data_IF_555364354168
#
_entry.id   IF_555364354168
#
_cell.length_a   1.000
_cell.length_b   1.000
_cell.length_c   1.000
_cell.angle_alpha   90.00
_cell.angle_beta   90.00
_cell.angle_gamma   90.00
#
_symmetry.space_group_name_H-M   'P 1'
#
loop_
_entity.id
_entity.type
_entity.pdbx_description
1 polymer ?
#
# COMPACT_ATOMS: atom_id res chain seq x y z
N UNK A 1 -26.29 47.91 -42.14
CA UNK A 1 -27.49 47.62 -42.85
C UNK A 1 -27.94 46.93 -43.89
N UNK A 2 -28.05 45.95 -44.34
CA UNK A 2 -29.36 45.22 -43.82
C UNK A 2 -29.14 43.83 -44.40
N UNK A 3 -28.92 42.97 -43.67
CA UNK A 3 -30.61 41.82 -43.00
C UNK A 3 -30.38 40.76 -44.11
N UNK A 4 -30.85 39.50 -43.90
CA UNK A 4 -31.51 38.48 -44.01
C UNK A 4 -31.04 36.95 -44.36
N UNK A 5 -30.43 36.07 -43.95
CA UNK A 5 -31.49 34.78 -43.61
C UNK A 5 -31.79 34.05 -44.64
N UNK A 6 -31.78 32.57 -44.66
CA UNK A 6 -31.91 31.70 -43.83
C UNK A 6 -31.02 30.32 -44.50
N UNK A 7 -30.33 29.79 -43.75
CA UNK A 7 -30.23 28.26 -43.56
C UNK A 7 -30.15 27.37 -42.23
N UNK A 8 -31.79 26.59 -42.54
CA UNK A 8 -32.26 26.23 -41.37
C UNK A 8 -30.99 24.76 -40.90
N UNK A 9 -30.31 24.63 -40.52
CA UNK A 9 -29.51 23.63 -39.74
C UNK A 9 -30.09 23.02 -39.30
N UNK A 10 -30.80 21.21 -39.17
CA UNK A 10 -31.53 20.71 -38.12
C UNK A 10 -30.30 20.09 -37.30
N UNK A 11 -30.41 20.42 -36.04
CA UNK A 11 -29.71 19.75 -35.01
C UNK A 11 -30.60 18.19 -35.32
N UNK A 12 -30.19 17.50 -35.71
CA UNK A 12 -30.64 15.51 -35.59
C UNK A 12 -29.99 15.35 -34.09
N UNK A 13 -30.39 15.62 -32.80
CA UNK A 13 -30.31 15.44 -31.19
C UNK A 13 -30.30 13.55 -31.63
N UNK A 14 -28.77 12.96 -31.83
CA UNK A 14 -28.88 11.91 -31.78
C UNK A 14 -28.12 11.62 -30.38
N UNK A 15 -29.20 11.19 -29.78
CA UNK A 15 -29.13 10.50 -28.04
C UNK A 15 -27.83 9.66 -28.05
N UNK A 16 -26.75 9.44 -28.69
CA UNK A 16 -25.96 8.55 -28.00
C UNK A 16 -26.13 8.75 -26.38
N UNK A 17 -26.78 7.61 -26.30
CA UNK A 17 -26.92 6.31 -25.14
C UNK A 17 -25.38 5.76 -25.02
N UNK A 18 -24.59 6.57 -24.38
CA UNK A 18 -23.88 5.46 -24.09
C UNK A 18 -24.18 4.29 -23.15
N UNK A 19 -24.42 3.24 -23.17
CA UNK A 19 -24.81 1.95 -22.67
C UNK A 19 -23.46 2.69 -21.45
N UNK A 20 -23.44 2.13 -20.02
CA UNK A 20 -22.81 2.00 -19.04
C UNK A 20 -22.33 0.32 -20.07
N UNK A 21 -21.42 0.47 -20.40
CA UNK A 21 -21.19 -0.78 -20.14
C UNK A 21 -20.14 -0.96 -19.05
N UNK A 22 -20.53 -2.42 -18.22
CA UNK A 22 -20.25 -2.30 -17.12
C UNK A 22 -18.56 -2.41 -17.18
N UNK A 23 -17.82 -1.05 -16.37
CA UNK A 23 -16.73 -1.34 -15.97
C UNK A 23 -16.50 -2.24 -15.07
N UNK A 24 -16.40 -3.27 -15.88
CA UNK A 24 -15.68 -4.45 -14.66
C UNK A 24 -14.71 -4.10 -13.87
N UNK A 25 -14.35 -4.21 -12.97
CA UNK A 25 -13.82 -3.40 -11.86
C UNK A 25 -12.37 -3.57 -12.72
N UNK A 26 -12.04 -2.84 -12.43
CA UNK A 26 -9.90 -2.42 -13.40
C UNK A 26 -9.12 -3.59 -12.81
N UNK A 27 -9.75 -4.48 -11.35
CA UNK A 27 -8.98 -5.22 -10.86
C UNK A 27 -10.00 -6.94 -11.29
N UNK A 28 -10.47 -7.01 -12.10
CA UNK A 28 -11.07 -8.43 -12.97
C UNK A 28 -11.42 -8.24 -14.09
N UNK A 29 -10.23 -8.22 -14.91
CA UNK A 29 -9.61 -8.68 -16.87
C UNK A 29 -10.05 -9.48 -17.30
N UNK A 30 -10.53 -10.32 -16.16
CA UNK A 30 -11.44 -11.56 -16.68
C UNK A 30 -13.00 -11.63 -16.58
N UNK A 31 -13.34 -10.60 -15.91
CA UNK A 31 -14.92 -11.00 -15.98
C UNK A 31 -15.59 -9.80 -16.65
N UNK A 32 -15.93 -10.06 -17.90
CA UNK A 32 -16.42 -9.45 -19.35
C UNK A 32 -18.08 -9.91 -18.92
N UNK A 33 -18.49 -10.91 -17.91
CA UNK A 33 -19.68 -10.80 -17.88
C UNK A 33 -20.53 -9.50 -16.88
N UNK A 34 -19.79 -9.10 -16.37
CA UNK A 34 -19.92 -7.89 -15.22
C UNK A 34 -20.93 -8.30 -14.11
N UNK A 35 -20.03 -9.72 -13.84
CA UNK A 35 -21.41 -10.27 -12.25
C UNK A 35 -20.11 -10.46 -11.15
N UNK A 36 -18.99 -9.42 -11.03
CA UNK A 36 -18.30 -9.63 -9.70
C UNK A 36 -17.19 -10.79 -9.94
N UNK A 37 -17.93 -11.79 -10.87
CA UNK A 37 -17.17 -13.52 -10.44
C UNK A 37 -16.75 -13.67 -11.84
N UNK A 38 -15.31 -14.40 -11.65
CA UNK A 38 -14.46 -14.86 -12.64
C UNK A 38 -14.81 -16.51 -12.51
N UNK A 39 -15.53 -16.90 -13.23
CA UNK A 39 -16.43 -18.49 -13.47
C UNK A 39 -16.27 -19.28 -14.86
N UNK A 40 -17.17 -20.33 -14.61
CA UNK A 40 -17.06 -20.70 -16.34
C UNK A 40 -17.64 -20.11 -17.34
N UNK A 41 -18.85 -19.09 -16.71
CA UNK A 41 -19.40 -18.11 -18.00
C UNK A 41 -18.39 -17.98 -18.31
N UNK A 42 -17.56 -17.07 -17.62
CA UNK A 42 -15.92 -16.33 -18.68
C UNK A 42 -15.40 -17.43 -19.70
N UNK A 43 -15.15 -18.34 -18.69
CA UNK A 43 -14.48 -19.07 -20.23
C UNK A 43 -15.78 -19.94 -21.05
N UNK A 44 -16.88 -20.08 -21.22
CA UNK A 44 -17.64 -20.10 -22.05
C UNK A 44 -17.78 -18.88 -23.19
N UNK A 45 -17.86 -17.61 -22.62
CA UNK A 45 -17.32 -16.50 -23.54
C UNK A 45 -16.09 -16.26 -24.35
N UNK A 46 -15.12 -16.77 -23.70
CA UNK A 46 -13.96 -16.81 -24.35
C UNK A 46 -13.84 -17.46 -25.44
N UNK A 47 -14.30 -18.65 -24.80
CA UNK A 47 -13.88 -20.17 -26.13
C UNK A 47 -15.03 -19.16 -27.18
N UNK A 48 -16.34 -18.69 -26.93
CA UNK A 48 -17.06 -18.01 -28.21
C UNK A 48 -16.38 -17.04 -29.21
N UNK A 49 -15.45 -16.98 -28.29
CA UNK A 49 -14.76 -15.29 -29.58
C UNK A 49 -13.24 -16.02 -29.46
N UNK A 50 -13.34 -17.62 -29.98
CA UNK A 50 -11.25 -17.93 -30.42
C UNK A 50 -11.32 -17.74 -31.26
N UNK A 51 -10.21 -17.40 -31.37
CA UNK A 51 -9.31 -16.79 -32.95
C UNK A 51 -9.17 -15.47 -33.13
N UNK A 52 -8.86 -14.91 -34.25
CA UNK A 52 -8.28 -13.72 -34.46
C UNK A 52 -9.54 -12.49 -33.81
N UNK A 53 -8.99 -11.49 -33.03
CA UNK A 53 -9.49 -10.25 -32.76
C UNK A 53 -9.55 -9.31 -33.44
N UNK A 54 -10.92 -8.67 -33.69
CA UNK A 54 -10.67 -7.26 -35.18
C UNK A 54 -11.66 -6.23 -34.39
N UNK A 55 -10.86 -5.37 -33.76
CA UNK A 55 -11.84 -4.23 -33.40
C UNK A 55 -11.18 -4.45 -31.87
N UNK A 56 -12.38 -3.90 -30.46
CA UNK A 56 -11.73 -4.03 -29.70
C UNK A 56 -12.32 -5.49 -28.94
N UNK A 57 -11.72 -6.20 -28.13
CA UNK A 57 -11.86 -7.56 -28.25
C UNK A 57 -11.76 -7.69 -26.21
N UNK A 58 -12.63 -7.65 -25.45
CA UNK A 58 -12.69 -8.06 -23.92
C UNK A 58 -12.11 -9.26 -23.84
N UNK A 59 -11.83 -10.57 -24.83
CA UNK A 59 -11.34 -11.43 -24.17
C UNK A 59 -10.26 -11.48 -24.56
N UNK A 60 -9.39 -10.57 -25.79
CA UNK A 60 -7.95 -10.39 -25.79
C UNK A 60 -7.41 -9.90 -24.53
N UNK A 61 -7.27 -10.51 -23.62
CA UNK A 61 -6.86 -9.74 -22.06
C UNK A 61 -5.09 -9.81 -22.31
N UNK A 62 -4.55 -10.78 -23.08
CA UNK A 62 -3.05 -10.02 -23.17
C UNK A 62 -2.58 -9.12 -24.24
N UNK A 63 -3.60 -8.79 -24.80
CA UNK A 63 -3.47 -7.72 -26.22
C UNK A 63 -2.93 -8.21 -27.12
N UNK A 64 -2.74 -9.25 -27.26
CA UNK A 64 -1.87 -10.09 -28.97
C UNK A 64 -2.54 -9.94 -30.18
N UNK A 65 -3.54 -9.46 -29.79
CA UNK A 65 -4.44 -9.62 -31.42
C UNK A 65 -5.50 -11.27 -31.80
N UNK A 66 -5.16 -12.21 -31.04
CA UNK A 66 -6.03 -13.51 -31.14
C UNK A 66 -6.11 -13.59 -29.54
N UNK A 67 -7.95 -13.80 -29.73
CA UNK A 67 -8.24 -14.67 -28.60
C UNK A 67 -7.73 -15.91 -28.39
N UNK A 68 -6.97 -16.75 -27.53
CA UNK A 68 -6.24 -17.88 -27.58
C UNK A 68 -6.00 -18.96 -26.16
N UNK A 69 -4.97 -19.53 -26.13
CA UNK A 69 -4.91 -20.20 -24.81
C UNK A 69 -4.29 -19.51 -23.94
N UNK A 70 -3.52 -17.75 -24.14
CA UNK A 70 -2.74 -17.30 -23.18
C UNK A 70 -4.35 -16.35 -22.62
N UNK A 71 -4.91 -16.26 -23.16
CA UNK A 71 -6.10 -15.52 -22.65
C UNK A 71 -6.94 -16.63 -21.26
N UNK A 72 -7.24 -17.86 -21.88
CA UNK A 72 -7.83 -19.22 -21.51
C UNK A 72 -7.23 -19.11 -19.90
N UNK A 73 -6.00 -19.30 -19.92
CA UNK A 73 -4.73 -19.05 -19.03
C UNK A 73 -5.04 -18.07 -18.02
N UNK A 74 -5.15 -16.90 -18.23
CA UNK A 74 -5.57 -15.90 -17.82
C UNK A 74 -7.49 -15.86 -16.94
N UNK A 75 -7.81 -16.32 -17.74
CA UNK A 75 -9.47 -16.36 -17.12
C UNK A 75 -9.03 -17.36 -15.93
N UNK A 76 -8.64 -18.64 -16.07
CA UNK A 76 -8.33 -20.23 -15.33
C UNK A 76 -7.60 -19.16 -13.91
N UNK A 77 -6.31 -18.64 -14.04
CA UNK A 77 -5.59 -17.77 -13.24
C UNK A 77 -6.45 -17.18 -12.06
N UNK A 78 -7.63 -16.41 -13.13
CA UNK A 78 -8.39 -15.11 -12.21
C UNK A 78 -9.32 -16.05 -11.58
N UNK A 79 -9.74 -17.15 -11.75
CA UNK A 79 -10.84 -17.99 -10.72
C UNK A 79 -11.44 -17.23 -9.60
N UNK A 80 -13.12 -17.01 -9.44
CA UNK A 80 -13.44 -16.74 -8.23
C UNK A 80 -14.25 -15.08 -7.99
N UNK A 81 -14.33 -14.95 -7.29
CA UNK A 81 -15.04 -13.51 -7.01
C UNK A 81 -13.95 -12.38 -7.30
N UNK A 82 -14.53 -11.08 -8.15
CA UNK A 82 -13.47 -10.50 -8.53
C UNK A 82 -12.89 -9.42 -7.21
N UNK A 83 -11.42 -9.38 -6.78
CA UNK A 83 -11.51 -8.41 -5.70
C UNK A 83 -12.06 -7.02 -5.97
N UNK A 84 -13.14 -7.29 -4.90
CA UNK A 84 -13.58 -5.44 -4.93
C UNK A 84 -12.87 -4.64 -5.07
N UNK A 85 -12.84 -3.34 -5.71
CA UNK A 85 -11.78 -2.42 -5.76
C UNK A 85 -11.29 -1.44 -4.53
N UNK A 86 -10.14 -2.24 -3.82
CA UNK A 86 -9.20 -1.71 -3.30
C UNK A 86 -9.86 -1.45 -1.51
N UNK A 87 -11.29 -1.99 -0.83
CA UNK A 87 -11.48 -3.16 0.17
C UNK A 87 -10.65 -3.77 0.61
N UNK A 88 -9.34 -3.70 1.45
CA UNK A 88 -8.48 -4.22 1.80
C UNK A 88 -9.55 -5.53 2.35
N UNK A 89 -8.94 -7.23 2.38
CA UNK A 89 -9.66 -8.11 3.66
C UNK A 89 -9.44 -7.51 4.99
N UNK A 90 -10.24 -6.93 5.35
CA UNK A 90 -11.07 -7.06 7.18
C UNK A 90 -10.67 -8.67 6.55
N UNK A 91 -9.34 -9.12 6.86
CA UNK A 91 -9.57 -10.56 7.10
C UNK A 91 -9.64 -10.83 8.56
N UNK A 92 -10.91 -11.12 8.95
CA UNK A 92 -11.53 -11.26 10.22
C UNK A 92 -11.47 -12.82 10.47
N UNK A 93 -11.13 -13.61 9.56
CA UNK A 93 -10.21 -14.89 9.59
C UNK A 93 -9.13 -15.45 9.05
N UNK A 94 -8.10 -14.76 9.46
CA UNK A 94 -6.86 -14.97 9.18
C UNK A 94 -5.98 -15.27 10.28
N UNK A 95 -4.34 -15.80 9.94
CA UNK A 95 -3.34 -16.07 10.93
C UNK A 95 -3.22 -14.84 11.83
N UNK A 96 -3.42 -13.91 11.35
CA UNK A 96 -2.82 -12.60 12.14
C UNK A 96 -3.80 -11.38 12.38
N UNK A 97 -3.48 -11.27 14.01
CA UNK A 97 -4.54 -10.18 15.10
C UNK A 97 -4.31 -8.92 13.82
N UNK A 98 -5.65 -8.14 14.63
CA UNK A 98 -5.83 -7.10 13.91
C UNK A 98 -5.25 -5.47 14.75
N UNK A 99 -4.39 -4.79 14.41
CA UNK A 99 -3.92 -4.11 15.93
C UNK A 99 -4.69 -3.58 16.56
N UNK A 100 -6.10 -3.17 16.34
CA UNK A 100 -7.28 -2.83 17.42
C UNK A 100 -7.55 -3.53 18.04
N UNK A 101 -7.42 -4.85 18.52
CA UNK A 101 -7.14 -5.85 19.76
C UNK A 101 -6.24 -5.38 20.60
N UNK A 102 -5.69 -4.60 20.42
CA UNK A 102 -4.63 -3.84 21.98
C UNK A 102 -4.98 -2.58 22.23
N UNK A 103 -5.98 -2.00 21.67
CA UNK A 103 -6.56 -0.73 21.18
C UNK A 103 -6.96 0.13 20.28
N UNK A 104 -7.75 1.24 20.54
CA UNK A 104 -8.38 2.11 19.69
C UNK A 104 -8.43 3.57 20.13
N UNK A 105 -7.38 4.90 19.04
CA UNK A 105 -7.24 5.56 19.42
C UNK A 105 -8.25 6.76 18.46
N UNK A 106 -9.63 7.13 19.11
CA UNK A 106 -9.58 8.32 18.01
C UNK A 106 -9.66 9.60 18.22
N UNK A 107 -9.02 10.07 17.35
CA UNK A 107 -9.00 11.57 18.10
C UNK A 107 -10.22 12.35 17.74
N UNK A 108 -9.89 13.84 16.65
CA UNK A 108 -10.62 14.78 15.99
C UNK A 108 -10.79 14.74 14.27
N UNK A 109 -9.94 13.88 14.12
CA UNK A 109 -9.76 13.46 12.80
C UNK A 109 -10.20 11.96 12.06
N UNK A 110 -11.34 12.14 11.16
CA UNK A 110 -12.25 10.29 10.88
C UNK A 110 -11.07 9.89 10.47
N UNK A 111 -9.92 9.85 9.58
CA UNK A 111 -9.37 9.57 8.91
C UNK A 111 -8.38 8.07 9.36
N UNK A 112 -8.90 7.25 10.72
CA UNK A 112 -8.51 5.75 11.21
C UNK A 112 -9.41 4.92 11.10
N UNK A 113 -10.49 5.07 10.80
CA UNK A 113 -11.51 3.95 10.42
C UNK A 113 -11.32 3.10 9.33
N UNK A 114 -12.17 1.68 9.66
CA UNK A 114 -12.21 0.41 8.49
C UNK A 114 -12.59 1.43 7.23
N UNK A 115 -13.68 2.09 7.13
CA UNK A 115 -14.20 2.54 5.83
C UNK A 115 -12.87 3.59 5.33
N UNK A 116 -12.31 3.82 6.02
CA UNK A 116 -11.34 4.97 5.04
C UNK A 116 -9.97 4.25 4.65
N UNK A 117 -9.97 2.73 4.31
CA UNK A 117 -9.59 1.73 4.13
C UNK A 117 -9.44 1.43 2.66
N UNK A 118 -9.49 2.84 1.52
CA UNK A 118 -9.94 2.67 0.55
C UNK A 118 -8.50 2.78 -0.28
N UNK A 119 -8.65 2.82 -1.77
CA UNK A 119 -7.64 2.33 -2.69
C UNK A 119 -6.46 1.64 -2.28
N UNK A 120 -6.66 0.26 -1.55
CA UNK A 120 -5.99 -0.69 -1.60
C UNK A 120 -5.73 -0.71 -0.15
N UNK A 121 -6.11 0.36 0.75
CA UNK A 121 -4.83 0.46 2.15
C UNK A 121 -5.96 -0.79 2.92
N UNK A 122 -4.81 -0.97 3.91
CA UNK A 122 -5.31 -2.16 4.67
C UNK A 122 -5.15 -2.16 5.96
N UNK A 123 -5.73 -2.69 6.88
CA UNK A 123 -5.56 -2.44 8.43
C UNK A 123 -4.26 -3.15 8.83
N UNK A 124 -3.43 -2.26 9.82
CA UNK A 124 -2.41 -3.02 10.52
C UNK A 124 -2.60 -4.46 11.15
N UNK A 125 -1.88 -5.21 10.81
CA UNK A 125 -2.00 -6.46 11.49
C UNK A 125 -0.73 -6.77 12.15
N UNK A 126 -0.54 -8.19 13.03
CA UNK A 126 0.58 -8.79 13.45
C UNK A 126 1.41 -9.59 12.52
N UNK A 127 1.15 -9.59 11.03
CA UNK A 127 2.02 -9.67 10.01
C UNK A 127 2.75 -8.75 9.09
N UNK A 128 2.97 -8.01 10.03
CA UNK A 128 3.98 -6.86 9.77
C UNK A 128 5.36 -6.55 10.42
N UNK A 129 4.75 -7.46 11.91
CA UNK A 129 5.58 -8.14 12.81
C UNK A 129 6.79 -9.81 11.86
N UNK A 130 6.15 -10.10 11.29
CA UNK A 130 6.61 -11.32 10.67
C UNK A 130 7.77 -10.56 9.33
N UNK A 131 6.86 -9.86 8.69
CA UNK A 131 7.88 -9.06 7.92
C UNK A 131 9.66 -8.37 8.40
N UNK A 132 8.88 -7.54 9.57
CA UNK A 132 10.13 -6.77 10.51
C UNK A 132 10.80 -7.79 11.13
N UNK A 133 10.65 -9.08 11.62
CA UNK A 133 11.88 -10.32 11.91
C UNK A 133 12.44 -10.92 10.25
N UNK A 134 11.52 -11.07 9.54
CA UNK A 134 12.60 -11.70 8.08
C UNK A 134 13.56 -10.47 7.77
N UNK A 135 13.22 -9.28 7.88
CA UNK A 135 14.17 -8.43 7.52
C UNK A 135 15.29 -8.23 8.24
N UNK A 136 14.83 -8.03 10.01
CA UNK A 136 16.02 -8.37 10.70
C UNK A 136 16.71 -9.37 10.70
N UNK A 137 16.19 -10.91 10.57
CA UNK A 137 16.98 -12.04 9.74
C UNK A 137 18.31 -12.39 8.75
N UNK A 138 17.62 -11.35 7.96
CA UNK A 138 18.34 -10.97 6.50
C UNK A 138 19.81 -10.57 7.05
N UNK A 139 19.64 -9.79 7.48
CA UNK A 139 20.19 -8.95 8.53
C UNK A 139 21.47 -9.74 9.61
N UNK A 140 21.37 -10.57 9.87
CA UNK A 140 22.08 -11.69 10.91
C UNK A 140 21.77 -11.37 12.19
N UNK A 141 20.34 -10.67 12.44
CA UNK A 141 19.82 -10.11 13.40
C UNK A 141 18.37 -10.99 14.49
N UNK A 142 18.73 -10.91 15.76
CA UNK A 142 17.94 -11.70 16.03
C UNK A 142 16.36 -11.50 16.27
N UNK A 143 15.21 -12.37 16.22
CA UNK A 143 13.91 -11.56 16.26
C UNK A 143 13.91 -11.12 17.50
N UNK A 144 12.67 -9.79 17.10
CA UNK A 144 12.57 -9.13 18.62
C UNK A 144 10.67 -9.71 18.70
N UNK A 145 10.26 -9.44 19.88
CA UNK A 145 8.95 -9.39 20.56
C UNK A 145 8.07 -7.48 20.38
N UNK A 146 6.95 -7.64 20.12
CA UNK A 146 6.36 -6.61 20.13
C UNK A 146 6.76 -5.98 21.16
N UNK A 147 6.90 -5.87 22.08
CA UNK A 147 7.22 -5.32 23.90
C UNK A 147 8.65 -4.71 23.63
N UNK A 148 9.48 -5.57 22.80
CA UNK A 148 10.84 -5.09 22.71
C UNK A 148 10.77 -4.03 22.08
N UNK A 149 10.47 -3.80 20.75
CA UNK A 149 10.23 -2.60 19.52
C UNK A 149 9.52 -1.66 20.23
N UNK A 150 8.42 -1.43 21.13
CA UNK A 150 7.86 -0.79 22.30
C UNK A 150 8.77 -0.55 22.86
N UNK A 151 9.06 -0.96 23.73
CA UNK A 151 10.14 -0.81 25.02
C UNK A 151 11.47 0.10 24.29
N UNK A 152 11.94 -0.16 23.28
CA UNK A 152 12.36 0.75 22.26
C UNK A 152 12.21 2.27 22.24
N UNK A 153 10.69 2.26 21.53
CA UNK A 153 10.17 3.24 21.07
C UNK A 153 10.01 4.76 22.22
N UNK A 154 9.86 3.63 23.15
CA UNK A 154 9.50 4.46 24.65
C UNK A 154 10.55 4.97 25.24
N UNK A 155 11.70 4.42 25.29
CA UNK A 155 13.28 4.79 25.79
C UNK A 155 13.78 5.60 24.89
N UNK A 156 13.37 5.62 23.35
CA UNK A 156 13.47 6.99 22.61
C UNK A 156 12.90 7.90 22.44
N UNK A 157 11.53 8.23 23.49
CA UNK A 157 10.52 9.24 23.71
C UNK A 157 10.09 9.44 22.27
N UNK A 158 9.80 8.57 21.39
CA UNK A 158 9.01 8.42 20.10
C UNK A 158 7.38 8.22 20.18
N UNK A 159 6.62 8.14 21.52
CA UNK A 159 5.54 8.13 21.88
C UNK A 159 5.23 9.88 22.54
N UNK A 160 3.84 9.71 22.61
CA UNK A 160 3.16 11.11 23.14
C UNK A 160 2.85 10.95 24.91
N UNK A 161 3.37 9.60 25.41
CA UNK A 161 3.35 9.34 26.74
C UNK A 161 5.10 8.90 27.49
N UNK A 162 5.36 9.10 27.90
CA UNK A 162 6.71 8.87 28.94
C UNK A 162 6.02 7.61 29.85
N UNK A 163 5.04 7.08 29.87
CA UNK A 163 5.10 5.77 30.50
C UNK A 163 4.15 4.95 30.54
N UNK A 164 4.13 3.52 29.82
CA UNK A 164 3.48 2.45 29.18
C UNK A 164 2.46 1.99 29.99
N UNK A 165 1.10 1.84 29.44
CA UNK A 165 0.41 1.17 30.28
C UNK A 165 -0.69 0.20 29.46
N UNK A 166 -1.18 -1.06 30.07
CA UNK A 166 -2.32 -2.47 29.59
C UNK A 166 -0.92 -2.83 28.06
N UNK A 167 -1.33 -2.59 26.95
CA UNK A 167 -1.37 -3.08 25.60
C UNK A 167 -0.56 -2.16 25.23
N UNK A 168 0.39 -1.09 25.29
CA UNK A 168 0.88 0.03 24.85
C UNK A 168 2.19 -0.28 24.39
N UNK A 169 3.17 -0.74 24.86
CA UNK A 169 3.92 -1.54 24.20
C UNK A 169 3.66 -2.47 22.95
N UNK A 170 2.68 -3.64 23.02
CA UNK A 170 2.03 -4.45 21.59
C UNK A 170 1.99 -3.60 21.04
N UNK A 171 1.36 -2.10 20.87
CA UNK A 171 0.87 -2.08 20.23
C UNK A 171 1.68 -0.78 19.23
N UNK A 172 2.17 0.36 20.23
CA UNK A 172 3.42 0.91 19.76
C UNK A 172 4.45 -0.27 18.82
N UNK A 173 4.38 -0.85 19.36
CA UNK A 173 5.87 -2.13 19.12
C UNK A 173 5.66 -2.72 17.72
N UNK A 174 4.27 -2.92 17.56
CA UNK A 174 3.53 -3.28 16.31
C UNK A 174 4.04 -2.09 15.64
N UNK A 175 3.19 -1.15 15.62
CA UNK A 175 3.24 0.87 14.41
C UNK A 175 4.79 0.77 14.38
N UNK A 176 5.49 0.89 15.11
CA UNK A 176 7.31 0.55 14.83
C UNK A 176 7.58 -0.25 14.03
N UNK A 177 7.30 -1.58 14.11
CA UNK A 177 7.97 -2.77 13.20
C UNK A 177 7.40 -2.72 11.83
N UNK A 178 6.06 -2.33 11.24
CA UNK A 178 5.22 -2.01 10.93
C UNK A 178 6.02 -1.09 9.70
N UNK A 179 6.37 0.20 10.41
CA UNK A 179 7.23 1.20 9.77
C UNK A 179 8.48 0.48 9.44
N UNK A 180 9.70 0.50 10.54
CA UNK A 180 10.70 -0.22 9.78
C UNK A 180 10.37 -1.95 8.81
N UNK A 181 9.65 -2.21 8.45
CA UNK A 181 9.78 -2.98 7.58
C UNK A 181 9.07 -2.51 6.35
N UNK A 182 8.48 -1.50 6.66
CA UNK A 182 8.06 -0.27 5.03
C UNK A 182 9.62 0.17 4.52
N UNK A 183 10.23 0.73 5.20
CA UNK A 183 11.34 1.42 4.86
C UNK A 183 12.57 1.53 4.96
N UNK A 184 13.14 0.45 6.43
CA UNK A 184 14.40 0.43 6.23
C UNK A 184 15.24 -0.63 5.77
N UNK A 185 14.50 -1.38 4.62
CA UNK A 185 15.61 -2.08 3.60
C UNK A 185 16.10 -1.07 2.58
N UNK A 186 15.72 -0.07 2.51
CA UNK A 186 16.46 0.85 1.10
C UNK A 186 17.57 1.61 1.58
N UNK A 187 18.44 1.40 1.06
CA UNK A 187 19.89 2.22 0.86
C UNK A 187 20.49 3.47 1.41
N UNK A 188 20.80 3.70 2.22
CA UNK A 188 21.22 5.61 2.28
C UNK A 188 21.29 5.94 1.01
N UNK A 189 22.08 5.54 -0.14
CA UNK A 189 22.47 6.60 -1.49
C UNK A 189 21.50 6.64 -2.34
N UNK A 190 20.54 5.24 -2.28
CA UNK A 190 19.31 5.17 -3.22
C UNK A 190 18.19 6.12 -2.56
N UNK A 191 17.91 6.10 -1.06
CA UNK A 191 16.94 7.26 -0.44
C UNK A 191 16.38 7.98 -1.29
N UNK A 192 14.90 8.40 -1.55
CA UNK A 192 14.17 9.13 -2.25
C UNK A 192 12.73 9.00 -1.47
N UNK A 193 12.06 10.05 -0.86
CA UNK A 193 10.72 9.85 -0.65
C UNK A 193 9.48 9.38 -1.56
N UNK A 194 10.14 9.54 -2.94
CA UNK A 194 9.01 8.91 -4.24
C UNK A 194 8.63 7.40 -4.05
N UNK A 195 10.24 6.95 -3.77
CA UNK A 195 10.19 5.19 -3.93
C UNK A 195 9.17 4.99 -3.14
N UNK A 196 9.05 5.62 -1.37
CA UNK A 196 7.87 4.84 -0.81
C UNK A 196 6.14 4.99 -1.47
N UNK A 197 6.04 5.90 -2.14
CA UNK A 197 5.12 6.38 -2.93
C UNK A 197 4.47 4.94 -3.88
N UNK A 198 6.03 5.54 -4.97
CA UNK A 198 5.63 4.25 -5.66
C UNK A 198 5.15 2.97 -5.63
N UNK A 199 6.22 2.51 -4.33
CA UNK A 199 5.92 0.90 -3.94
C UNK A 199 4.58 0.43 -3.55
N UNK A 200 4.59 1.65 -2.55
CA UNK A 200 3.23 1.65 -1.71
C UNK A 200 1.80 1.38 -3.08
N UNK A 201 1.69 2.35 -3.70
CA UNK A 201 0.98 2.36 -4.91
C UNK A 201 1.08 1.17 -5.62
N UNK A 202 2.04 0.88 -6.10
CA UNK A 202 1.85 -0.43 -7.05
C UNK A 202 1.32 -1.60 -6.53
N UNK A 203 1.93 -1.76 -4.84
CA UNK A 203 1.46 -2.83 -4.05
C UNK A 203 0.02 -2.15 -4.38
N UNK A 204 -0.91 -1.15 -3.89
CA UNK A 204 -2.26 -0.97 -3.26
C UNK A 204 -3.14 -0.93 -4.46
N UNK A 205 -2.86 -0.78 -6.05
CA UNK A 205 -3.40 -0.35 -7.15
C UNK A 205 -3.14 -1.15 -7.99
N UNK A 206 -2.35 -2.04 -8.65
CA UNK A 206 -1.85 -2.95 -9.17
C UNK A 206 -2.84 -4.22 -8.96
N UNK A 207 -3.63 -4.58 -9.29
CA UNK A 207 -4.58 -5.78 -9.52
C UNK A 207 -4.58 -7.17 -10.09
N UNK A 208 -3.64 -7.05 -10.93
CA UNK A 208 -2.54 -8.97 -10.82
C UNK A 208 -2.04 -9.00 -9.91
N UNK A 209 -1.84 -9.80 -9.53
CA UNK A 209 -1.60 -10.67 -7.95
C UNK A 209 0.23 -11.08 -8.69
N UNK A 210 0.63 -11.19 -9.57
CA UNK A 210 1.92 -11.89 -10.12
C UNK A 210 2.46 -10.52 -10.60
N UNK A 211 1.65 -9.47 -11.45
CA UNK A 211 2.13 -8.12 -12.01
C UNK A 211 2.59 -7.74 -10.99
N UNK A 212 1.66 -7.38 -9.86
CA UNK A 212 2.21 -6.37 -8.10
C UNK A 212 3.49 -7.26 -7.94
N UNK A 213 3.60 -8.22 -7.72
CA UNK A 213 4.72 -8.47 -7.00
C UNK A 213 6.06 -8.75 -7.87
N UNK A 214 5.49 -8.84 -9.22
CA UNK A 214 6.89 -8.59 -10.04
C UNK A 214 7.38 -7.42 -9.67
N UNK A 215 6.52 -6.19 -10.04
CA UNK A 215 7.18 -4.56 -10.03
C UNK A 215 7.45 -4.17 -8.32
N UNK A 216 7.07 -4.61 -7.15
CA UNK A 216 7.20 -4.88 -5.95
C UNK A 216 8.62 -5.03 -5.75
N UNK A 217 8.63 -6.28 -6.19
CA UNK A 217 10.10 -7.02 -5.65
C UNK A 217 11.16 -6.56 -6.63
N UNK A 218 10.82 -5.87 -8.24
CA UNK A 218 12.01 -5.23 -8.84
C UNK A 218 12.25 -3.74 -8.35
N UNK A 219 11.41 -3.14 -7.53
CA UNK A 219 11.55 -1.67 -6.65
C UNK A 219 12.49 -2.14 -5.85
N UNK A 220 12.07 -3.73 -4.95
CA UNK A 220 13.17 -4.09 -3.65
C UNK A 220 14.82 -4.59 -4.42
N UNK A 221 14.55 -4.74 -5.89
CA UNK A 221 16.16 -5.23 -5.91
C UNK A 221 16.86 -3.94 -6.79
N UNK A 222 16.13 -2.82 -6.89
CA UNK A 222 16.77 -1.82 -7.25
C UNK A 222 16.96 -0.41 -6.46
N UNK A 223 16.43 -0.65 -5.26
CA UNK A 223 16.37 0.32 -4.24
C UNK A 223 16.77 -0.18 -2.72
N UNK A 224 16.99 -1.52 -2.63
CA UNK A 224 17.24 -2.08 -1.24
C UNK A 224 18.71 -2.58 -1.20
N UNK A 225 18.39 -3.13 -0.11
CA UNK A 225 20.17 -3.75 0.31
C UNK A 225 20.16 -5.00 -0.49
N UNK A 226 21.49 -5.33 -1.47
CA UNK A 226 21.80 -6.22 -1.89
C UNK A 226 21.44 -7.58 -1.36
N UNK A 227 20.18 -8.59 -2.48
CA UNK A 227 19.87 -9.78 -2.18
C UNK A 227 18.95 -9.96 -0.98
N UNK A 228 18.43 -8.61 -0.73
CA UNK A 228 16.90 -8.79 0.15
C UNK A 228 15.73 -9.58 -0.38
N UNK A 229 15.78 -8.70 -1.71
CA UNK A 229 14.51 -9.38 -2.49
C UNK A 229 15.04 -10.98 -3.14
N UNK A 230 15.73 -11.27 -3.13
CA UNK A 230 15.90 -13.01 -3.06
C UNK A 230 15.57 -13.67 -2.03
N UNK A 231 16.13 -12.85 -0.56
CA UNK A 231 15.75 -13.72 0.61
C UNK A 231 14.06 -13.44 0.53
N UNK A 232 13.66 -12.59 0.32
CA UNK A 232 12.15 -12.45 0.50
C UNK A 232 11.35 -14.03 -0.01
N UNK A 233 11.69 -13.82 -1.75
CA UNK A 233 11.54 -14.75 -2.38
C UNK A 233 11.93 -16.24 -1.65
N UNK A 234 12.97 -16.64 -1.45
CA UNK A 234 13.27 -17.96 -0.92
C UNK A 234 12.90 -18.25 0.54
N UNK A 235 12.21 -17.54 1.54
CA UNK A 235 12.01 -17.62 2.58
C UNK A 235 10.54 -17.74 2.37
N UNK A 236 9.61 -17.44 1.83
CA UNK A 236 8.30 -16.67 1.31
C UNK A 236 7.67 -16.43 1.95
N UNK A 237 8.55 -14.75 2.46
CA UNK A 237 7.96 -13.34 2.91
C UNK A 237 7.52 -12.77 2.04
N UNK A 238 7.24 -12.75 0.19
CA UNK A 238 7.16 -11.54 -0.30
C UNK A 238 5.77 -11.33 -0.04
N UNK A 239 4.73 -12.38 0.14
CA UNK A 239 3.23 -11.45 0.80
C UNK A 239 2.86 -10.94 1.77
N UNK A 240 3.10 -11.44 3.13
CA UNK A 240 3.75 -10.72 4.60
C UNK A 240 4.65 -8.93 4.22
N UNK A 241 5.48 -9.04 2.99
CA UNK A 241 6.25 -7.58 2.99
C UNK A 241 4.91 -7.18 2.02
N UNK A 242 4.64 -7.07 1.15
CA UNK A 242 3.30 -6.84 0.25
C UNK A 242 2.58 -6.28 1.12
N UNK A 243 1.75 -7.29 1.67
CA UNK A 243 0.79 -6.54 2.81
C UNK A 243 1.04 -5.60 3.99
N UNK A 244 2.30 -5.67 4.41
CA UNK A 244 2.47 -4.76 5.48
C UNK A 244 3.05 -3.03 4.41
N UNK A 245 3.43 -3.22 3.17
CA UNK A 245 3.85 -2.08 2.32
C UNK A 245 2.04 -0.84 2.05
N UNK A 246 0.82 -1.77 1.85
CA UNK A 246 0.22 -2.03 2.10
C UNK A 246 -0.57 -1.01 3.57
N UNK A 247 -0.75 -1.25 4.34
CA UNK A 247 -1.54 -0.89 5.59
C UNK A 247 -1.29 0.86 5.54
N UNK A 248 -2.43 1.26 6.32
CA UNK A 248 -2.27 2.71 6.55
C UNK A 248 -1.82 2.82 8.00
N UNK A 249 -0.87 3.85 8.14
CA UNK A 249 -0.36 4.23 9.11
C UNK A 249 -1.18 4.91 9.93
N UNK A 250 -2.26 5.57 9.34
CA UNK A 250 -3.20 6.33 10.47
C UNK A 250 -4.67 4.93 10.98
N UNK A 251 -4.50 4.06 10.16
CA UNK A 251 -5.07 2.80 11.30
C UNK A 251 -4.88 2.45 12.31
N UNK A 252 -6.44 2.37 13.11
CA UNK A 252 -6.66 2.60 14.24
C UNK A 252 -6.56 3.77 15.63
N UNK A 253 -5.50 4.80 14.93
CA UNK A 253 -5.82 5.82 15.95
C UNK A 253 -3.95 5.97 16.34
N UNK A 254 -3.51 4.63 16.09
CA UNK A 254 -2.34 4.62 16.88
C UNK A 254 -1.08 5.47 16.60
N UNK A 255 -0.59 6.11 15.83
CA UNK A 255 -0.42 7.11 15.41
C UNK A 255 -0.25 8.31 16.12
N UNK A 256 -1.23 8.81 16.50
CA UNK A 256 -1.83 10.04 17.22
C UNK A 256 -1.72 9.54 18.80
N UNK A 257 -2.48 8.64 18.63
CA UNK A 257 -2.94 7.94 20.04
C UNK A 257 -2.11 7.18 21.46
N UNK A 258 -0.85 6.92 20.23
CA UNK A 258 0.73 6.67 21.25
C UNK A 258 2.31 6.90 20.26
N UNK A 259 2.00 6.84 19.15
CA UNK A 259 3.44 6.79 18.25
C UNK A 259 3.56 8.69 18.06
N UNK A 260 2.85 9.45 18.65
CA UNK A 260 3.19 10.94 18.47
C UNK A 260 4.29 11.33 19.49
N UNK A 261 5.11 11.02 19.21
CA UNK A 261 6.58 11.41 19.77
C UNK A 261 6.60 13.13 19.73
N UNK A 262 7.70 13.73 20.25
CA UNK A 262 8.18 15.09 20.22
C UNK A 262 9.28 15.44 19.80
N UNK A 263 9.97 13.71 19.34
CA UNK A 263 11.91 14.20 19.37
C UNK A 263 12.06 14.85 18.16
N UNK A 264 12.80 16.26 18.22
CA UNK A 264 12.64 16.71 16.92
C UNK A 264 14.60 15.85 16.11
N UNK A 265 13.66 16.36 15.03
CA UNK A 265 14.80 15.72 14.06
C UNK A 265 15.25 16.80 13.31
N UNK A 266 16.86 16.79 13.30
CA UNK A 266 17.56 18.37 12.62
C UNK A 266 16.84 19.53 12.69
N UNK A 267 16.13 19.71 13.93
CA UNK A 267 15.71 21.04 14.70
C UNK A 267 14.79 21.55 14.00
N UNK A 268 14.51 20.74 12.88
CA UNK A 268 12.83 21.24 11.61
C UNK A 268 11.88 20.36 12.02
N UNK A 269 11.75 19.24 12.06
CA UNK A 269 10.90 18.25 12.48
C UNK A 269 10.77 17.44 13.44
N UNK A 270 9.26 16.63 13.92
CA UNK A 270 9.07 15.79 15.26
C UNK A 270 9.25 14.47 14.22
N UNK A 271 9.45 13.12 15.38
CA UNK A 271 9.09 12.53 14.89
C UNK A 271 7.80 11.80 14.13
N UNK A 272 6.90 12.14 14.64
CA UNK A 272 5.46 12.43 14.51
C UNK A 272 5.58 12.87 12.67
N UNK A 273 6.33 13.84 12.18
CA UNK A 273 6.31 14.31 10.88
C UNK A 273 6.77 13.41 10.03
N UNK A 274 8.05 12.74 10.56
CA UNK A 274 8.86 11.93 9.89
C UNK A 274 8.01 10.16 9.49
N UNK A 275 7.47 9.65 10.59
CA UNK A 275 6.06 8.60 10.37
C UNK A 275 4.88 8.93 9.24
N UNK A 276 4.84 9.73 9.20
CA UNK A 276 4.21 10.65 7.76
C UNK A 276 4.79 10.36 6.28
N UNK A 277 5.63 9.77 6.15
CA UNK A 277 6.83 9.09 4.98
C UNK A 277 5.52 7.94 4.33
N UNK A 278 5.47 7.12 4.86
CA UNK A 278 4.13 6.17 4.50
C UNK A 278 2.87 6.55 4.44
N UNK A 279 2.25 7.89 4.67
CA UNK A 279 1.05 8.24 4.60
C UNK A 279 1.33 9.32 2.87
N UNK A 280 0.29 8.59 1.92
CA UNK A 280 0.37 9.43 1.09
C UNK A 280 -1.02 9.75 0.84
N UNK A 281 -1.26 10.88 -0.08
CA UNK A 281 -2.39 11.90 -0.52
C UNK A 281 -3.38 11.06 -1.27
N UNK A 282 -4.60 11.10 -1.51
CA UNK A 282 -5.60 10.45 -1.89
C UNK A 282 -5.25 9.77 -3.64
N UNK A 283 -4.15 10.47 -3.85
CA UNK A 283 -4.28 9.97 -5.27
C UNK A 283 -3.37 8.97 -5.23
N UNK A 284 -2.76 8.65 -3.83
CA UNK A 284 -1.19 7.84 -3.28
C UNK A 284 0.10 8.20 -4.55
N UNK A 285 -0.05 9.33 -4.96
CA UNK A 285 1.17 9.38 -5.79
C UNK A 285 2.42 10.42 -5.19
N UNK A 286 2.45 10.67 -3.94
CA UNK A 286 3.08 11.93 -3.11
C UNK A 286 3.54 11.24 -1.70
N UNK A 287 4.22 10.97 -1.26
CA UNK A 287 4.48 10.74 0.26
C UNK A 287 4.65 12.50 1.15
N UNK A 288 4.38 12.00 2.59
CA UNK A 288 4.57 12.65 3.36
C UNK A 288 3.52 13.44 3.16
N UNK A 289 1.73 13.44 3.42
CA UNK A 289 0.74 13.47 3.67
C UNK A 289 0.41 13.69 5.06
N UNK A 290 -0.36 14.69 5.56
CA UNK A 290 -0.97 15.01 6.75
C UNK A 290 -2.34 13.79 7.23
N UNK A 291 -2.74 14.11 7.76
CA UNK A 291 -3.98 13.30 8.64
C UNK A 291 -5.04 13.38 7.62
N UNK A 292 -5.51 14.40 6.79
CA UNK A 292 -6.67 14.80 5.64
C UNK A 292 -6.29 13.92 4.87
N UNK A 293 -5.17 13.56 4.03
CA UNK A 293 -4.08 13.19 2.84
C UNK A 293 -4.55 14.71 1.77
N UNK A 294 -4.91 15.88 2.23
CA UNK A 294 -4.95 17.12 1.57
C UNK A 294 -3.73 17.67 1.52
N UNK A 295 -2.84 18.00 2.89
CA UNK A 295 -1.84 18.86 2.82
C UNK A 295 -0.49 18.03 2.78
N UNK A 296 0.47 18.63 2.14
CA UNK A 296 1.90 18.22 2.61
C UNK A 296 2.04 18.21 4.23
N UNK A 297 2.60 17.09 4.89
CA UNK A 297 3.86 17.31 5.78
C UNK A 297 4.49 17.85 5.91
N UNK A 298 4.85 19.57 6.32
CA UNK A 298 5.60 20.32 5.25
C UNK A 298 7.28 19.83 6.22
N UNK A 299 7.28 20.25 7.70
CA UNK A 299 8.41 19.83 8.03
C UNK A 299 8.82 18.66 7.80
N UNK A 300 8.15 17.81 7.84
CA UNK A 300 9.09 16.62 7.52
C UNK A 300 9.88 16.57 6.11
N UNK A 301 9.64 17.51 4.91
CA UNK A 301 10.08 17.58 3.79
C UNK A 301 11.36 18.53 3.66
N UNK A 302 11.77 18.96 4.57
CA UNK A 302 12.38 19.95 4.65
C UNK A 302 14.10 18.93 5.62
N UNK A 303 13.80 17.91 6.10
CA UNK A 303 14.73 17.31 6.73
C UNK A 303 15.22 16.34 5.91
N UNK A 304 16.90 16.51 5.95
CA UNK A 304 17.67 15.32 5.05
C UNK A 304 17.00 13.99 5.08
N UNK A 305 17.51 14.01 3.31
CA UNK A 305 17.17 12.41 2.97
C UNK A 305 18.01 11.70 4.06
N UNK A 306 19.42 11.63 4.48
CA UNK A 306 20.05 10.72 5.66
C UNK A 306 18.95 10.99 6.50
N UNK A 307 18.24 11.95 7.09
CA UNK A 307 17.93 12.08 8.40
C UNK A 307 16.97 11.19 8.91
N UNK A 308 16.12 11.13 7.08
CA UNK A 308 15.06 10.22 6.95
C UNK A 308 15.22 8.86 7.15
N UNK A 309 15.73 8.49 6.49
CA UNK A 309 16.57 6.87 5.91
C UNK A 309 16.96 6.06 7.81
N UNK A 310 18.35 7.32 8.22
CA UNK A 310 18.24 6.85 9.54
C UNK A 310 17.14 6.55 10.44
N UNK A 311 16.47 7.47 10.77
CA UNK A 311 15.22 7.45 11.80
C UNK A 311 14.59 6.07 11.65
N UNK A 312 14.54 5.49 10.18
CA UNK A 312 13.53 4.33 9.73
C UNK A 312 13.94 2.97 9.99
N UNK A 313 15.67 2.81 9.82
CA UNK A 313 16.62 1.84 9.55
C UNK A 313 16.54 1.73 11.41
N UNK A 314 16.85 2.76 12.32
CA UNK A 314 17.29 2.65 13.56
C UNK A 314 16.06 1.93 14.30
N UNK A 315 14.79 2.20 13.35
CA UNK A 315 13.57 0.80 13.85
C UNK A 315 13.97 -0.07 14.06
N UNK A 316 14.61 -0.90 13.16
CA UNK A 316 15.06 -2.00 12.46
C UNK A 316 16.06 -2.58 13.08
N UNK A 317 17.60 -1.52 13.76
CA UNK A 317 18.36 -2.22 14.43
C UNK A 317 18.03 -1.57 15.73
N UNK A 318 16.87 -1.38 16.50
CA UNK A 318 16.68 -0.52 17.83
C UNK A 318 17.85 0.29 18.27
N UNK A 319 18.28 0.93 17.11
CA UNK A 319 19.88 2.29 17.39
C UNK A 319 18.80 3.52 17.86
N UNK A 320 20.29 4.39 18.26
CA UNK A 320 19.48 5.91 18.10
C UNK A 320 18.76 6.51 16.86
N UNK A 321 17.39 7.12 16.78
CA UNK A 321 16.86 7.63 16.16
C UNK A 321 17.37 9.16 15.31
N UNK A 322 18.52 9.39 15.81
CA UNK A 322 18.58 10.77 15.40
C UNK A 322 20.45 10.56 14.70
N UNK A 323 20.77 9.19 14.52
CA UNK A 323 22.46 8.44 14.19
C UNK A 323 22.93 7.12 14.44
N UNK A 324 23.68 7.13 13.74
CA UNK A 324 24.15 5.61 13.81
C UNK A 324 23.40 4.34 13.31
N UNK A 325 23.22 4.53 12.29
CA UNK A 325 22.33 3.69 12.21
C UNK A 325 23.10 2.65 10.64
N UNK A 326 21.89 2.00 9.52
CA UNK A 326 22.54 0.38 9.50
C UNK A 326 23.42 0.16 8.27
#
# INVERSE_FOLDING_TARGET
MTDRSVLKLALLAGLLTASPAAMGSECCVADFTGDETVSADEVLSLLGGWGPCTGQCEMDIDDSGDVGTNDLLIVIDRWGDCPAPNDGPLDSGGDYMDLTMWGHFHGSNNNSHPWEMVDGRIAITTEAMEAFNNFRAFLGLSSLSFEQVGQWAFNESLTNNSQWWGNDLKGVGLYYAMQGAKVGWITDDAYDPQILADIQRKARTICDPLEMKSEVMGMVRDYGIPGYADYLQQNGIVNNFINTLKMEPHYAGWMHGRCHGFRSVEGVAINHDLNHLTVLNWAQTLPFYNDTFDWPQWDARDVSDSGVIEYFQSMVILGDPLGDNM
#
